data_IF_290572047801
#
_entry.id   IF_290572047801
#
_cell.length_a   1.000
_cell.length_b   1.000
_cell.length_c   1.000
_cell.angle_alpha   90.00
_cell.angle_beta   90.00
_cell.angle_gamma   90.00
#
_symmetry.space_group_name_H-M   'P 1'
#
loop_
_entity.id
_entity.type
_entity.pdbx_description
1 polymer ?
#
# COMPACT_ATOMS: atom_id res chain seq x y z
N UNK A 1 0.55 28.55 -23.96
CA UNK A 1 1.86 27.83 -23.65
C UNK A 1 1.44 26.75 -22.73
N UNK A 2 1.26 25.17 -23.18
CA UNK A 2 0.18 24.03 -22.05
C UNK A 2 1.80 23.06 -22.81
N UNK A 3 3.08 22.94 -21.86
CA UNK A 3 3.39 22.03 -21.44
C UNK A 3 4.60 22.20 -20.48
N UNK A 4 4.17 21.33 -19.32
CA UNK A 4 4.71 20.91 -18.06
C UNK A 4 3.91 19.96 -17.38
N UNK A 5 3.66 18.55 -17.71
CA UNK A 5 3.08 17.53 -16.65
C UNK A 5 4.43 17.00 -16.21
N UNK A 6 5.22 17.85 -15.00
CA UNK A 6 6.19 16.85 -13.69
C UNK A 6 6.05 15.36 -13.73
N UNK A 7 7.37 14.91 -13.26
CA UNK A 7 7.74 13.48 -12.94
C UNK A 7 6.72 13.50 -11.97
N UNK A 8 6.66 13.67 -11.05
CA UNK A 8 5.77 13.51 -9.40
C UNK A 8 4.41 13.32 -10.18
N UNK A 9 3.53 13.97 -11.23
CA UNK A 9 2.30 14.00 -11.71
C UNK A 9 2.69 12.67 -12.37
N UNK A 10 3.42 12.36 -13.39
CA UNK A 10 3.53 10.79 -13.57
C UNK A 10 3.43 10.06 -12.99
N UNK A 11 4.18 10.15 -11.99
CA UNK A 11 4.68 9.01 -10.69
C UNK A 11 3.47 8.65 -9.94
N UNK A 12 2.43 9.80 -9.45
CA UNK A 12 1.41 9.78 -9.24
C UNK A 12 0.28 8.90 -10.28
N UNK A 13 0.15 9.23 -10.86
CA UNK A 13 -0.78 8.54 -12.12
C UNK A 13 0.10 7.16 -12.35
N UNK A 14 1.18 6.79 -12.50
CA UNK A 14 1.41 5.34 -12.20
C UNK A 14 1.65 4.75 -10.72
N UNK A 15 1.33 5.73 -9.98
CA UNK A 15 0.49 4.66 -8.74
C UNK A 15 -0.59 4.84 -8.47
N UNK A 16 -1.53 5.30 -8.96
CA UNK A 16 -3.52 5.16 -9.35
C UNK A 16 -3.20 4.38 -10.15
N UNK A 17 -2.51 3.97 -11.33
CA UNK A 17 -3.32 2.39 -12.27
C UNK A 17 -2.23 0.84 -11.68
N UNK A 18 -1.32 1.35 -10.63
CA UNK A 18 -0.77 0.17 -9.86
C UNK A 18 -1.69 -0.18 -8.94
N UNK A 19 -2.23 0.81 -8.75
CA UNK A 19 -3.29 0.42 -7.40
C UNK A 19 -4.95 0.20 -8.00
N UNK A 20 -5.01 0.30 -9.10
CA UNK A 20 -6.08 -0.41 -9.74
C UNK A 20 -5.96 -1.63 -9.81
N UNK A 21 -4.33 -1.75 -10.68
CA UNK A 21 -3.99 -3.39 -11.46
C UNK A 21 -4.20 -4.56 -10.17
N UNK A 22 -3.13 -3.89 -9.29
CA UNK A 22 -3.32 -4.99 -8.00
C UNK A 22 -4.39 -4.84 -6.68
N UNK A 23 -5.19 -4.04 -6.91
CA UNK A 23 -6.06 -4.08 -6.36
C UNK A 23 -7.19 -5.07 -6.66
N UNK A 24 -7.66 -5.28 -8.27
CA UNK A 24 -8.22 -5.26 -8.76
C UNK A 24 -8.04 -6.79 -8.87
N UNK A 25 -6.39 -7.45 -8.87
CA UNK A 25 -6.27 -8.62 -8.86
C UNK A 25 -6.55 -9.23 -7.66
N UNK A 26 -6.19 -8.78 -7.04
CA UNK A 26 -6.65 -8.97 -4.64
C UNK A 26 -7.65 -9.43 -4.81
N UNK A 27 -8.67 -8.28 -5.08
CA UNK A 27 -10.25 -8.42 -4.94
C UNK A 27 -10.53 -9.47 -5.73
N UNK A 28 -10.34 -10.37 -6.84
CA UNK A 28 -10.45 -11.45 -7.87
C UNK A 28 -10.34 -12.79 -7.22
N UNK A 29 -9.25 -12.52 -6.30
CA UNK A 29 -8.39 -13.41 -5.94
C UNK A 29 -9.28 -14.02 -4.38
N UNK A 30 -9.30 -12.86 -3.32
CA UNK A 30 -10.20 -13.35 -2.74
C UNK A 30 -11.65 -13.60 -2.52
N UNK A 31 -12.06 -13.34 -3.46
CA UNK A 31 -13.22 -13.59 -4.18
C UNK A 31 -13.74 -15.17 -4.40
N UNK A 32 -12.60 -15.65 -5.27
CA UNK A 32 -12.28 -17.29 -4.98
C UNK A 32 -12.25 -17.67 -4.20
N UNK A 33 -11.12 -17.21 -3.92
CA UNK A 33 -11.18 -17.92 -1.77
C UNK A 33 -12.41 -17.93 -0.86
N UNK A 34 -13.16 -17.29 -1.49
CA UNK A 34 -13.65 -16.66 -0.11
C UNK A 34 -13.85 -16.13 0.91
N UNK A 35 -13.29 -15.41 0.69
CA UNK A 35 -12.15 -13.94 1.40
C UNK A 35 -12.76 -13.03 1.54
N UNK A 36 -13.92 -12.58 2.04
CA UNK A 36 -15.29 -11.28 1.75
C UNK A 36 -14.17 -10.03 2.48
N UNK A 37 -13.68 -10.11 3.11
CA UNK A 37 -12.90 -9.28 4.29
C UNK A 37 -11.55 -8.98 3.76
N UNK A 38 -10.45 -9.66 3.26
CA UNK A 38 -9.74 -9.24 2.67
C UNK A 38 -9.74 -8.54 1.09
N UNK A 39 -11.16 -9.10 0.69
CA UNK A 39 -11.52 -8.36 -0.46
C UNK A 39 -12.33 -7.05 -0.52
N UNK A 40 -12.91 -6.74 0.78
CA UNK A 40 -13.03 -5.31 1.18
C UNK A 40 -12.14 -4.84 1.54
N UNK A 41 -11.00 -5.38 2.01
CA UNK A 41 -9.91 -4.55 2.53
C UNK A 41 -9.12 -4.00 1.59
N UNK A 42 -9.13 -4.85 0.28
CA UNK A 42 -8.07 -4.77 -1.00
C UNK A 42 -9.47 -3.65 -1.62
N UNK A 43 -10.62 -3.31 -1.55
CA UNK A 43 -11.33 -2.82 -2.31
C UNK A 43 -11.42 -1.15 -1.97
N UNK A 44 -11.25 -0.81 -0.03
CA UNK A 44 -10.77 -0.14 0.46
C UNK A 44 -9.83 0.56 0.20
N UNK A 45 -8.19 0.10 0.05
CA UNK A 45 -7.26 0.44 -0.81
C UNK A 45 -6.96 1.05 -2.25
N UNK A 46 -8.18 0.42 -2.84
CA UNK A 46 -8.50 0.93 -4.04
C UNK A 46 -9.19 2.27 -4.22
N UNK A 47 -9.93 2.52 -3.25
CA UNK A 47 -10.93 3.52 -3.66
C UNK A 47 -10.46 4.91 -4.29
N UNK A 48 -9.55 5.72 -3.24
CA UNK A 48 -9.41 7.09 -3.74
C UNK A 48 -8.77 6.48 -5.09
N UNK A 49 -7.88 5.84 -5.75
CA UNK A 49 -7.36 5.94 -6.78
C UNK A 49 -8.72 5.76 -7.95
N UNK A 50 -9.56 4.61 -7.47
CA UNK A 50 -10.95 4.56 -8.54
C UNK A 50 -11.21 5.93 -8.99
N UNK A 51 -11.34 6.99 -7.62
CA UNK A 51 -12.05 7.97 -8.09
C UNK A 51 -11.21 8.83 -8.87
N UNK A 52 -9.91 8.82 -8.38
CA UNK A 52 -9.24 9.93 -9.28
C UNK A 52 -9.23 9.38 -10.74
N UNK A 53 -8.63 7.68 -10.99
CA UNK A 53 -8.50 7.34 -12.49
C UNK A 53 -10.15 7.83 -13.19
N UNK A 54 -11.21 7.91 -12.50
CA UNK A 54 -12.89 8.26 -13.31
C UNK A 54 -12.15 9.25 -13.91
N UNK A 55 -11.78 10.40 -12.83
CA UNK A 55 -11.88 11.72 -13.00
C UNK A 55 -11.09 11.89 -13.70
N UNK A 56 -9.43 11.39 -14.30
CA UNK A 56 -8.37 11.62 -15.22
C UNK A 56 -9.04 10.62 -16.18
N UNK A 57 -9.41 9.81 -16.74
CA UNK A 57 -9.51 8.72 -17.48
C UNK A 57 -8.72 8.00 -17.35
N UNK A 58 -7.67 7.73 -16.49
CA UNK A 58 -6.60 6.75 -16.68
C UNK A 58 -6.96 5.47 -15.93
N UNK A 59 -6.28 4.28 -16.88
CA UNK A 59 -6.71 2.85 -16.97
C UNK A 59 -5.63 2.12 -16.45
N UNK A 60 -5.93 1.33 -15.70
CA UNK A 60 -5.15 0.24 -14.95
C UNK A 60 -3.43 0.41 -15.36
N UNK A 61 -2.49 0.15 -15.02
CA UNK A 61 -1.46 -0.57 -15.82
C UNK A 61 -1.67 -2.39 -16.30
N UNK A 62 -1.01 -2.68 -17.00
CA UNK A 62 -1.10 -3.82 -17.48
C UNK A 62 -2.05 -5.05 -16.38
N UNK A 63 -3.14 -5.72 -16.35
CA UNK A 63 -3.63 -6.52 -15.57
C UNK A 63 -2.79 -7.91 -15.11
N UNK A 64 -2.33 -7.69 -13.80
CA UNK A 64 -1.92 -8.75 -13.42
C UNK A 64 -2.25 -10.07 -13.91
N UNK A 65 -1.44 -11.25 -14.22
CA UNK A 65 -2.28 -12.46 -14.94
C UNK A 65 -3.19 -12.87 -13.40
N UNK A 66 -5.02 -13.27 -13.52
CA UNK A 66 -5.88 -13.63 -13.31
C UNK A 66 -5.30 -14.74 -12.40
N UNK A 67 -4.47 -15.62 -12.91
CA UNK A 67 -5.07 -17.30 -12.73
C UNK A 67 -2.97 -17.27 -12.76
N UNK A 68 -2.08 -17.00 -11.86
CA UNK A 68 -1.11 -17.21 -12.04
C UNK A 68 -0.81 -18.42 -11.40
N UNK A 69 0.50 -18.92 -12.33
CA UNK A 69 1.26 -20.31 -11.90
C UNK A 69 1.37 -20.44 -10.29
N UNK A 70 1.19 -19.46 -9.40
CA UNK A 70 2.40 -19.04 -8.44
C UNK A 70 1.30 -18.10 -7.29
N UNK A 71 -0.14 -18.34 -7.02
CA UNK A 71 -1.10 -17.23 -6.21
C UNK A 71 -0.24 -16.99 -4.86
N UNK A 72 0.28 -17.63 -4.41
CA UNK A 72 1.13 -16.98 -3.26
C UNK A 72 2.07 -15.61 -3.41
N UNK A 73 2.73 -16.01 -4.53
CA UNK A 73 3.92 -14.47 -4.80
C UNK A 73 3.24 -13.72 -5.76
N UNK A 74 2.16 -14.01 -6.45
CA UNK A 74 1.34 -12.82 -6.95
C UNK A 74 0.72 -12.01 -5.97
N UNK A 75 -0.15 -13.07 -4.86
CA UNK A 75 -0.62 -12.40 -3.84
C UNK A 75 0.16 -11.72 -3.11
N UNK A 76 1.35 -11.76 -2.93
CA UNK A 76 2.48 -11.12 -2.41
C UNK A 76 2.77 -9.67 -3.16
N UNK A 77 3.14 -10.29 -4.20
CA UNK A 77 3.70 -9.28 -5.03
C UNK A 77 2.35 -8.01 -5.28
N UNK A 78 1.12 -8.37 -5.36
CA UNK A 78 -0.10 -7.39 -5.53
C UNK A 78 -0.13 -6.24 -3.90
N UNK A 79 0.14 -7.04 -2.85
CA UNK A 79 0.36 -6.13 -1.84
C UNK A 79 1.07 -5.30 -1.78
N UNK A 80 2.15 -5.89 -1.98
CA UNK A 80 3.72 -5.34 -2.01
C UNK A 80 3.46 -4.11 -3.01
N UNK A 81 2.53 -3.98 -3.91
CA UNK A 81 2.24 -2.99 -4.74
C UNK A 81 1.15 -1.83 -4.53
N UNK A 82 0.44 -2.74 -3.67
CA UNK A 82 -0.60 -1.82 -3.08
C UNK A 82 0.10 -0.80 -2.27
N UNK A 83 0.89 -1.48 -0.98
CA UNK A 83 1.76 -0.89 0.36
C UNK A 83 2.53 0.04 -0.75
N UNK A 84 3.74 0.05 -1.85
CA UNK A 84 4.84 1.09 -2.32
C UNK A 84 3.82 2.00 -2.85
N UNK A 85 2.12 1.56 -3.57
CA UNK A 85 1.74 3.27 -4.26
C UNK A 85 0.82 3.82 -3.19
N UNK A 86 0.65 3.31 -2.33
CA UNK A 86 -0.11 3.81 -1.18
C UNK A 86 0.98 5.13 -0.21
N UNK A 87 2.26 4.38 -0.01
CA UNK A 87 3.16 4.90 0.66
C UNK A 87 3.71 6.06 0.03
N UNK A 88 3.71 6.07 -1.72
CA UNK A 88 4.18 7.13 -2.55
C UNK A 88 2.55 8.32 -2.32
N UNK A 89 1.43 8.29 -2.40
CA UNK A 89 0.54 8.85 -2.34
C UNK A 89 0.77 9.63 -1.20
N UNK A 90 0.99 9.13 0.34
CA UNK A 90 1.54 9.49 1.34
C UNK A 90 2.24 10.74 1.70
N UNK A 91 3.43 10.10 1.17
CA UNK A 91 4.86 11.09 0.48
C UNK A 91 4.50 12.24 -0.11
N UNK A 92 3.56 11.90 -1.39
CA UNK A 92 3.19 13.12 -1.69
C UNK A 92 2.35 13.96 -1.22
N UNK A 93 1.11 13.76 -0.71
CA UNK A 93 0.36 14.64 -0.09
C UNK A 93 0.87 15.03 1.83
N UNK A 94 1.72 14.48 2.15
CA UNK A 94 2.80 15.15 2.74
C UNK A 94 3.79 15.85 2.83
N UNK A 95 4.45 15.95 1.34
CA UNK A 95 5.20 17.24 1.23
C UNK A 95 4.59 18.82 0.63
N UNK A 96 3.39 17.88 -0.67
CA UNK A 96 2.33 19.04 -1.20
C UNK A 96 1.79 20.09 0.20
N UNK A 97 1.62 21.14 0.37
CA UNK A 97 1.03 21.96 1.00
C UNK A 97 -0.58 22.17 0.97
N UNK A 98 -1.44 21.13 1.20
CA UNK A 98 -2.43 20.69 0.50
C UNK A 98 -4.09 20.47 1.29
N UNK A 99 -4.47 20.00 0.64
CA UNK A 99 -6.10 19.98 1.61
C UNK A 99 -6.46 18.95 2.44
N UNK A 100 -6.66 19.05 3.57
CA UNK A 100 -6.28 17.87 4.72
C UNK A 100 -7.53 16.59 4.21
N UNK A 101 -8.02 16.91 3.76
CA UNK A 101 -9.11 15.71 2.88
C UNK A 101 -8.39 14.82 2.37
N UNK A 102 -8.00 15.02 0.67
CA UNK A 102 -7.32 14.46 -0.08
C UNK A 102 -5.76 13.37 1.02
N UNK A 103 -5.45 14.25 1.98
CA UNK A 103 -3.90 13.77 2.93
C UNK A 103 -4.71 12.39 3.67
N UNK A 104 -5.72 12.78 4.44
CA UNK A 104 -6.13 12.07 5.25
C UNK A 104 -7.19 10.57 4.69
N UNK A 105 -7.17 10.44 3.37
CA UNK A 105 -7.86 9.48 2.18
C UNK A 105 -6.72 8.48 2.13
N UNK A 106 -5.70 8.90 1.55
CA UNK A 106 -3.75 8.66 1.49
C UNK A 106 -3.97 7.63 3.10
N UNK A 107 -3.78 8.71 3.99
CA UNK A 107 -3.34 8.09 5.24
C UNK A 107 -4.34 6.57 5.56
N UNK A 108 -5.78 7.07 5.36
CA UNK A 108 -5.99 5.73 5.69
C UNK A 108 -6.31 4.87 4.90
N UNK A 109 -6.11 4.63 3.43
CA UNK A 109 -5.97 3.70 2.15
C UNK A 109 -4.26 3.05 2.53
N UNK A 110 -3.03 3.68 2.97
CA UNK A 110 -2.08 3.09 2.95
C UNK A 110 -1.87 2.46 4.53
N UNK A 111 -2.88 2.72 5.42
CA UNK A 111 -3.44 1.95 6.67
C UNK A 111 -3.60 0.74 6.18
N UNK A 112 -4.59 0.64 5.92
CA UNK A 112 -5.73 -0.47 5.31
C UNK A 112 -4.84 -1.02 4.51
N UNK A 113 -3.45 -0.99 3.30
CA UNK A 113 -2.69 -1.85 2.74
C UNK A 113 -1.90 -2.54 3.11
N UNK A 114 -1.26 -1.27 4.60
CA UNK A 114 -0.34 -2.33 5.33
C UNK A 114 -1.33 -3.17 6.26
N UNK A 115 -2.29 -3.16 6.85
CA UNK A 115 -2.96 -3.94 7.27
C UNK A 115 -3.61 -5.27 6.98
N UNK A 116 -3.78 -4.81 5.15
CA UNK A 116 -4.07 -6.34 4.47
C UNK A 116 -3.07 -7.22 4.09
N UNK A 117 -1.59 -6.53 4.01
CA UNK A 117 -0.38 -7.09 4.04
C UNK A 117 0.11 -7.95 5.10
N UNK A 118 -0.36 -7.50 6.19
CA UNK A 118 -0.10 -8.23 7.64
C UNK A 118 -0.96 -9.32 8.03
N UNK A 119 -1.92 -8.89 7.51
CA UNK A 119 -2.94 -10.33 7.75
C UNK A 119 -2.52 -11.18 6.53
N UNK A 120 -2.48 -10.71 5.42
CA UNK A 120 -2.15 -11.84 4.48
C UNK A 120 -1.02 -13.05 4.82
N UNK A 121 0.01 -12.24 5.29
CA UNK A 121 1.55 -13.05 5.31
C UNK A 121 1.88 -13.09 7.04
N UNK A 122 2.72 -14.36 6.88
CA UNK A 122 3.42 -14.38 8.74
C UNK A 122 4.60 -13.19 8.96
N UNK A 123 4.15 -12.71 10.11
CA UNK A 123 4.99 -11.84 10.71
C UNK A 123 6.78 -11.29 10.08
N UNK A 124 7.00 -12.60 10.03
CA UNK A 124 9.07 -12.48 9.60
C UNK A 124 9.11 -12.43 7.97
N UNK A 125 8.17 -12.99 7.47
CA UNK A 125 8.16 -12.52 5.91
C UNK A 125 7.96 -10.78 5.84
N UNK A 126 6.91 -10.29 6.60
CA UNK A 126 6.59 -9.23 6.28
C UNK A 126 7.78 -8.41 6.70
N UNK A 127 8.19 -8.59 8.09
CA UNK A 127 9.65 -7.75 8.47
C UNK A 127 10.79 -8.01 7.48
N UNK A 128 10.83 -8.95 6.89
CA UNK A 128 12.27 -9.28 6.01
C UNK A 128 11.73 -8.00 4.64
N UNK A 129 10.56 -8.26 4.30
CA UNK A 129 10.07 -7.51 3.07
C UNK A 129 9.99 -6.03 3.13
N UNK A 130 9.30 -5.20 4.47
CA UNK A 130 9.10 -4.30 5.05
C UNK A 130 10.30 -3.62 4.73
N UNK A 131 11.68 -3.33 4.81
CA UNK A 131 12.94 -3.04 5.02
C UNK A 131 13.04 -2.45 3.70
N UNK A 132 13.07 -3.34 2.73
CA UNK A 132 13.14 -3.09 1.54
C UNK A 132 12.40 -2.42 0.13
N UNK A 133 11.06 -2.41 0.83
CA UNK A 133 9.95 -1.94 0.21
C UNK A 133 9.79 -0.07 0.51
N UNK A 134 10.24 -0.15 2.41
CA UNK A 134 10.65 1.51 2.38
C UNK A 134 11.32 1.81 1.63
N UNK A 135 12.94 1.32 1.37
CA UNK A 135 14.12 1.95 0.73
C UNK A 135 13.48 2.25 -0.33
N UNK A 136 13.15 1.55 -1.46
CA UNK A 136 12.47 1.35 -2.61
C UNK A 136 11.41 2.60 -3.25
N UNK A 137 10.49 2.62 -2.16
CA UNK A 137 9.65 3.88 -2.23
C UNK A 137 10.29 5.13 -1.95
N UNK A 138 10.95 5.07 -0.36
CA UNK A 138 11.25 6.29 -0.23
C UNK A 138 12.65 6.83 -1.52
N UNK A 139 13.35 6.20 -1.94
CA UNK A 139 14.26 6.40 -2.71
C UNK A 139 13.78 7.10 -4.23
N UNK A 140 12.95 6.59 -4.48
CA UNK A 140 11.80 6.38 -6.07
C UNK A 140 11.34 7.93 -5.67
N UNK A 141 10.57 8.07 -4.56
CA UNK A 141 9.86 9.32 -4.26
C UNK A 141 11.08 10.45 -4.18
N UNK A 142 11.92 10.39 -3.52
CA UNK A 142 12.89 11.52 -2.96
C UNK A 142 13.44 12.27 -4.77
N UNK A 143 13.50 11.13 -5.79
CA UNK A 143 14.15 11.24 -7.02
C UNK A 143 13.14 11.51 -7.56
N UNK A 144 11.95 11.12 -7.54
CA UNK A 144 11.18 11.84 -8.60
C UNK A 144 10.76 13.94 -7.97
N UNK A 145 10.69 13.70 -6.69
CA UNK A 145 10.72 15.28 -6.32
C UNK A 145 11.86 16.28 -6.51
N UNK A 146 13.27 15.57 -6.50
CA UNK A 146 14.13 16.34 -6.88
C UNK A 146 14.11 16.65 -8.44
N UNK A 147 13.96 15.97 -9.30
CA UNK A 147 13.92 16.04 -10.89
C UNK A 147 12.62 16.67 -11.30
N UNK A 148 11.70 17.14 -10.00
CA UNK A 148 10.84 18.26 -10.58
C UNK A 148 10.90 19.43 -10.21
N UNK A 149 11.62 19.72 -9.23
CA UNK A 149 12.37 20.78 -8.60
C UNK A 149 13.40 21.55 -9.79
N UNK A 150 14.21 20.56 -10.84
CA UNK A 150 14.55 20.96 -12.06
C UNK A 150 16.25 21.34 -11.82
N UNK A 151 16.45 21.45 -10.41
CA UNK A 151 17.73 21.08 -10.39
C UNK A 151 18.41 20.13 -10.48
N UNK A 152 19.65 19.61 -10.51
CA UNK A 152 21.06 19.02 -10.21
C UNK A 152 20.49 18.93 -8.93
N UNK A 153 20.12 18.45 -7.96
CA UNK A 153 19.38 18.48 -6.56
C UNK A 153 20.76 17.84 -5.70
N UNK A 154 21.47 18.71 -5.25
CA UNK A 154 22.73 18.52 -4.01
C UNK A 154 22.05 17.48 -3.25
N UNK A 155 23.20 16.43 -3.69
CA UNK A 155 23.20 15.14 -2.80
C UNK A 155 22.90 14.94 -1.58
N UNK A 156 23.32 16.14 -1.10
CA UNK A 156 22.85 16.57 0.65
C UNK A 156 21.15 17.02 0.62
N UNK A 157 20.12 17.04 -0.17
CA UNK A 157 19.03 17.80 0.23
C UNK A 157 18.56 16.20 -0.55
N UNK A 158 19.21 15.69 -1.62
CA UNK A 158 18.30 14.22 -1.77
C UNK A 158 18.66 13.17 -0.82
N UNK A 159 19.58 13.09 -0.02
CA UNK A 159 19.80 12.08 1.22
C UNK A 159 19.04 13.12 2.35
N UNK A 160 18.71 14.50 2.31
CA UNK A 160 18.01 14.87 3.63
C UNK A 160 15.90 14.70 3.22
N UNK A 161 16.04 14.63 2.19
CA UNK A 161 14.61 14.54 1.18
C UNK A 161 14.27 12.85 1.70
N UNK A 162 14.96 11.88 1.27
CA UNK A 162 15.19 10.73 1.20
C UNK A 162 15.12 10.00 2.61
N UNK A 163 15.68 11.01 3.98
CA UNK A 163 15.49 10.33 5.18
C UNK A 163 14.20 10.58 5.82
N UNK A 164 13.57 12.20 5.45
CA UNK A 164 12.39 12.61 5.77
C UNK A 164 11.37 11.78 5.44
N UNK A 165 11.38 11.30 4.12
CA UNK A 165 10.31 10.44 3.61
C UNK A 165 10.03 8.87 4.31
N UNK A 166 11.46 8.48 4.59
CA UNK A 166 11.44 7.21 5.08
C UNK A 166 11.37 7.23 6.07
N UNK A 167 11.44 7.89 7.07
CA UNK A 167 11.77 8.41 8.70
C UNK A 167 9.63 8.13 9.01
N UNK A 168 9.06 9.34 7.91
CA UNK A 168 7.70 8.98 8.04
C UNK A 168 6.96 7.74 7.61
N UNK A 169 7.72 7.60 6.68
CA UNK A 169 6.82 5.89 6.21
C UNK A 169 6.77 5.32 7.32
N UNK A 170 8.30 4.73 7.61
CA UNK A 170 8.65 4.22 8.55
C UNK A 170 7.55 4.20 10.09
N UNK A 171 7.31 5.36 10.49
CA UNK A 171 6.62 5.90 11.33
C UNK A 171 5.21 5.40 11.25
N UNK A 172 4.69 5.59 9.77
CA UNK A 172 3.09 5.10 9.30
C UNK A 172 3.15 4.19 9.81
N UNK A 173 3.97 3.03 9.24
CA UNK A 173 4.11 1.41 9.73
C UNK A 173 4.13 0.87 10.71
N UNK A 174 4.85 1.43 11.74
CA UNK A 174 5.01 1.14 13.18
C UNK A 174 3.92 1.33 13.54
N UNK A 175 2.96 2.09 13.32
CA UNK A 175 1.65 2.76 14.11
C UNK A 175 0.66 1.77 13.44
N UNK A 176 0.47 1.43 11.86
CA UNK A 176 -0.58 0.56 11.82
C UNK A 176 0.19 -0.99 12.25
N UNK A 177 1.25 -1.31 12.01
CA UNK A 177 1.58 -2.37 12.89
C UNK A 177 1.54 -2.88 14.33
N UNK A 178 0.86 -1.76 15.46
CA UNK A 178 0.76 -1.90 16.06
C UNK A 178 -0.25 -1.97 16.67
N UNK A 179 -1.18 -1.64 15.94
CA UNK A 179 -2.57 -1.56 15.80
C UNK A 179 -3.32 -2.73 15.32
N UNK A 180 -2.43 -3.16 14.84
CA UNK A 180 -2.62 -5.12 14.51
C UNK A 180 -2.21 -5.91 16.13
N UNK A 181 -1.03 -5.66 16.32
CA UNK A 181 -0.77 -6.48 17.67
C UNK A 181 -1.21 -5.36 18.83
N UNK A 182 -1.98 -4.45 18.97
CA UNK A 182 -2.68 -4.38 19.98
C UNK A 182 -4.07 -5.36 20.26
N UNK A 183 -3.88 -5.95 21.77
CA UNK A 183 -5.27 -6.73 22.08
C UNK A 183 -6.40 -6.39 21.55
N UNK A 184 -7.14 -6.80 21.21
CA UNK A 184 -8.51 -6.24 20.55
C UNK A 184 -9.44 -5.31 21.85
N UNK A 185 -9.32 -4.27 22.61
CA UNK A 185 -10.03 -3.86 23.43
C UNK A 185 -11.72 -4.15 22.84
N UNK A 186 -11.63 -5.42 24.23
CA UNK A 186 -12.78 -6.24 24.27
C UNK A 186 -14.26 -5.26 24.04
N UNK A 187 -15.26 -6.22 24.04
CA UNK A 187 -16.20 -6.53 25.19
C UNK A 187 -16.51 -7.73 25.73
N UNK A 188 -15.33 -8.27 26.87
CA UNK A 188 -16.26 -9.28 27.75
C UNK A 188 -15.98 -10.75 26.80
N UNK A 189 -15.43 -12.16 28.03
CA UNK A 189 -15.55 -13.10 27.95
C UNK A 189 -15.90 -13.78 26.52
N UNK A 190 -15.02 -14.32 25.64
CA UNK A 190 -15.01 -15.76 24.86
C UNK A 190 -14.12 -16.55 24.97
N UNK A 191 -13.96 -17.38 25.45
CA UNK A 191 -13.20 -18.75 25.81
C UNK A 191 -13.16 -19.48 24.65
N UNK A 192 -12.14 -19.16 23.70
CA UNK A 192 -12.04 -20.01 22.11
C UNK A 192 -11.18 -21.28 22.57
N UNK A 193 -12.07 -22.25 22.86
CA UNK A 193 -10.66 -23.19 22.68
C UNK A 193 -11.02 -23.83 21.40
N UNK A 194 -9.84 -23.76 20.83
CA UNK A 194 -9.87 -25.00 19.45
C UNK A 194 -10.25 -26.44 19.43
N UNK A 195 -11.06 -26.52 18.59
CA UNK A 195 -11.69 -27.54 18.17
C UNK A 195 -10.42 -28.20 17.93
N UNK A 196 -10.38 -29.48 18.71
CA UNK A 196 -9.46 -30.94 19.08
C UNK A 196 -10.12 -31.71 17.39
N UNK A 197 -8.90 -32.12 16.58
CA UNK A 197 -9.40 -32.89 15.24
C UNK A 197 -10.05 -34.00 15.45
N UNK A 198 -11.21 -34.03 14.45
CA UNK A 198 -11.90 -35.39 14.76
C UNK A 198 -11.22 -36.39 14.22
N UNK A 199 -10.44 -37.59 15.14
CA UNK A 199 -9.53 -38.36 14.39
C UNK A 199 -9.14 -39.38 16.07
N UNK A 200 -10.09 -39.81 16.37
CA UNK A 200 -9.51 -40.97 17.14
C UNK A 200 -10.88 -41.62 17.85
N UNK A 201 -12.19 -41.73 17.71
CA UNK A 201 -12.85 -43.06 19.04
C UNK A 201 -12.29 -44.40 18.66
N UNK A 202 -11.93 -45.12 20.09
CA UNK A 202 -12.31 -46.27 19.99
C UNK A 202 -13.56 -46.73 20.44
#
# INVERSE_FOLDING_TARGET
MISSTGQLTRQVDLWTRQTLAFGGFLVHLYRRLQDEKQAATALEVMAPSQERAARLGLAPVEPLDRDPPDETEAEARAWQGLVEAQMGFCSFHAMVDGPRGPRRRAERAYRAAVRGFVTAFPVEWVAERWEAILDQVSTRCADGFIQDLGEDGDPEDRAELHRLIRSNLHQGFTRAWAEQQAPAAGPGDVNYQPAEPLGARP
#
